data_IF_969933303335
#
_entry.id   IF_969933303335
#
_cell.length_a   1.000
_cell.length_b   1.000
_cell.length_c   1.000
_cell.angle_alpha   90.00
_cell.angle_beta   90.00
_cell.angle_gamma   90.00
#
_symmetry.space_group_name_H-M   'P 1'
#
loop_
_entity.id
_entity.type
_entity.pdbx_description
1 polymer ?
#
# COMPACT_ATOMS: atom_id res chain seq x y z
N UNK A 1 -14.76 -1.85 -2.93
CA UNK A 1 -13.58 -1.11 -2.00
C UNK A 1 -12.14 -1.29 -2.59
N UNK A 2 -11.76 -0.41 -2.82
CA UNK A 2 -10.52 -0.14 -3.54
C UNK A 2 -9.24 -0.72 -3.03
N UNK A 3 -8.23 -1.30 -2.86
CA UNK A 3 -7.22 -2.34 -2.56
C UNK A 3 -6.09 -1.83 -3.44
N UNK A 4 -5.06 -1.42 -3.25
CA UNK A 4 -3.35 -1.75 -2.75
C UNK A 4 -2.64 -2.71 -2.10
N UNK A 5 -2.02 -3.75 -2.63
CA UNK A 5 -1.24 -4.81 -2.23
C UNK A 5 0.09 -4.01 -2.38
N UNK A 6 0.81 -4.14 -1.15
CA UNK A 6 1.97 -3.72 -1.55
C UNK A 6 3.03 -5.33 -0.93
N UNK A 7 3.96 -5.52 -1.88
CA UNK A 7 4.55 -7.06 -1.59
C UNK A 7 6.28 -6.88 -1.41
N UNK A 8 6.85 -7.62 -0.73
CA UNK A 8 7.97 -7.41 -0.77
C UNK A 8 8.68 -8.65 0.39
N UNK A 9 10.48 -8.94 0.08
CA UNK A 9 10.52 -9.77 0.87
C UNK A 9 10.84 -9.04 2.57
N UNK A 10 11.71 -9.48 3.41
CA UNK A 10 11.67 -8.70 4.98
C UNK A 10 12.55 -7.79 4.67
N UNK A 11 12.72 -6.68 5.19
CA UNK A 11 13.47 -5.52 4.98
C UNK A 11 13.29 -4.55 3.60
N UNK A 12 12.27 -4.98 2.72
CA UNK A 12 11.92 -4.06 1.40
C UNK A 12 11.54 -2.84 1.25
N UNK A 13 11.42 -2.46 2.57
CA UNK A 13 10.69 -1.66 3.06
C UNK A 13 9.59 -0.91 2.94
N UNK A 14 8.60 -2.62 2.40
CA UNK A 14 7.08 -2.40 2.29
C UNK A 14 6.07 -1.79 3.43
N UNK A 15 6.38 -1.59 4.99
CA UNK A 15 5.47 -0.67 5.73
C UNK A 15 5.94 0.28 5.33
N UNK A 16 7.34 1.07 5.09
CA UNK A 16 7.23 2.58 4.87
C UNK A 16 6.26 3.14 3.91
N UNK A 17 6.66 1.89 2.86
CA UNK A 17 5.67 2.09 1.37
C UNK A 17 4.14 2.18 1.50
N UNK A 18 3.67 1.59 2.56
CA UNK A 18 2.98 1.58 2.76
C UNK A 18 1.99 2.77 3.93
N UNK A 19 2.58 3.57 4.57
CA UNK A 19 2.60 4.41 4.99
C UNK A 19 2.64 5.60 4.37
N UNK A 20 3.57 5.80 3.43
CA UNK A 20 3.57 6.60 2.23
C UNK A 20 2.13 6.73 1.61
N UNK A 21 1.77 5.16 1.38
CA UNK A 21 0.63 5.35 0.04
C UNK A 21 -0.60 6.05 1.16
N UNK A 22 -0.83 5.76 2.67
CA UNK A 22 -1.63 6.50 3.26
C UNK A 22 -1.61 7.74 3.49
N UNK A 23 -0.66 8.42 3.02
CA UNK A 23 -0.18 9.54 3.27
C UNK A 23 -0.53 10.61 2.20
N UNK A 24 -0.22 9.84 0.90
CA UNK A 24 -0.40 10.41 -0.60
C UNK A 24 -2.15 10.86 -0.74
N UNK A 25 -2.87 8.89 -0.58
CA UNK A 25 -4.16 8.85 -0.11
C UNK A 25 -5.02 10.12 0.17
N UNK A 26 -4.32 10.45 1.33
CA UNK A 26 -5.37 11.67 2.33
C UNK A 26 -5.05 12.65 2.10
N UNK A 27 -3.59 13.46 1.88
CA UNK A 27 -2.92 14.35 1.08
C UNK A 27 -3.45 14.64 -0.12
N UNK A 28 -3.56 13.95 -1.06
CA UNK A 28 -4.07 14.28 -2.62
C UNK A 28 -5.46 14.17 -3.27
N UNK A 29 -5.84 13.16 -2.42
CA UNK A 29 -7.08 12.43 -2.84
C UNK A 29 -8.58 12.62 -2.05
N UNK A 30 -8.01 13.22 -0.65
CA UNK A 30 -8.82 13.18 0.68
C UNK A 30 -9.39 12.36 1.07
N UNK A 31 -9.01 10.92 0.59
CA UNK A 31 -9.59 9.79 0.72
C UNK A 31 -8.38 9.12 2.31
N UNK A 32 -9.71 8.41 2.78
CA UNK A 32 -9.15 7.93 4.01
C UNK A 32 -8.48 6.23 3.81
N UNK A 33 -7.87 5.89 4.50
CA UNK A 33 -6.93 4.57 4.34
C UNK A 33 -6.84 3.73 5.28
N UNK A 34 -6.78 2.24 5.15
CA UNK A 34 -7.03 1.27 6.13
C UNK A 34 -5.84 0.35 6.01
N UNK A 35 -4.86 0.19 7.10
CA UNK A 35 -3.55 -0.53 6.92
C UNK A 35 -3.67 -2.17 7.42
N UNK A 36 -3.70 -2.61 6.61
CA UNK A 36 -3.51 -4.07 7.26
C UNK A 36 -1.76 -5.01 6.49
N UNK A 37 -1.69 -4.71 8.04
CA UNK A 37 -0.29 -5.60 7.78
C UNK A 37 -0.43 -7.28 8.02
N UNK A 38 -0.52 -8.01 6.93
CA UNK A 38 -0.67 -9.32 7.36
C UNK A 38 0.58 -10.45 7.92
N UNK A 39 1.71 -9.61 8.14
CA UNK A 39 3.02 -10.66 8.49
C UNK A 39 3.50 -10.18 9.71
N UNK A 40 2.68 -9.05 10.04
CA UNK A 40 2.88 -9.24 11.54
C UNK A 40 1.29 -8.55 11.83
N UNK A 41 0.83 -9.32 13.28
CA UNK A 41 -0.72 -9.50 13.73
C UNK A 41 -1.25 -8.19 13.99
N UNK A 42 -0.88 -7.23 13.24
CA UNK A 42 -1.30 -5.98 14.06
C UNK A 42 -2.11 -5.18 12.82
N UNK A 43 -3.65 -5.36 12.85
CA UNK A 43 -4.66 -5.18 12.72
C UNK A 43 -4.63 -3.20 13.27
N UNK A 44 -4.26 -2.26 12.87
CA UNK A 44 -4.27 -0.78 12.72
C UNK A 44 -5.87 -0.57 12.17
N UNK A 45 -6.43 -0.43 12.15
CA UNK A 45 -8.21 -0.16 12.03
C UNK A 45 -8.42 1.17 12.58
N UNK A 46 -8.51 2.35 11.66
CA UNK A 46 -9.53 3.61 12.32
C UNK A 46 -10.83 3.34 11.69
N UNK A 47 -11.65 3.74 12.08
CA UNK A 47 -13.40 3.80 11.21
C UNK A 47 -13.07 4.71 10.37
N UNK A 48 -13.51 4.58 9.28
CA UNK A 48 -13.41 5.63 7.98
C UNK A 48 -14.91 5.78 7.87
N UNK A 49 -15.40 7.34 7.00
CA UNK A 49 -16.49 7.72 6.94
C UNK A 49 -16.62 8.05 5.38
N UNK A 50 -15.53 8.19 4.64
CA UNK A 50 -15.48 8.48 2.93
C UNK A 50 -14.73 7.44 2.43
N UNK A 51 -14.14 7.77 1.40
CA UNK A 51 -14.01 7.02 0.12
C UNK A 51 -12.67 6.22 0.69
N UNK A 52 -12.63 4.93 1.00
CA UNK A 52 -12.00 4.37 1.79
C UNK A 52 -10.71 3.59 0.80
N UNK A 53 -9.25 3.63 0.63
CA UNK A 53 -8.57 2.62 -0.06
C UNK A 53 -7.69 1.91 0.83
N UNK A 54 -8.19 0.55 0.58
CA UNK A 54 -7.63 -0.37 1.53
C UNK A 54 -6.14 -0.59 1.43
N UNK A 55 -4.96 -0.60 2.75
CA UNK A 55 -3.79 -0.87 2.07
C UNK A 55 -3.23 -2.45 2.67
N UNK A 56 -2.70 -3.10 2.08
CA UNK A 56 -2.66 -4.63 2.49
C UNK A 56 -0.81 -5.05 2.12
N UNK A 57 -0.05 -4.67 3.37
CA UNK A 57 1.66 -5.29 3.28
C UNK A 57 1.71 -7.18 3.40
N UNK A 58 1.88 -7.44 2.66
CA UNK A 58 2.06 -8.65 2.28
C UNK A 58 3.88 -9.17 2.17
N UNK A 59 4.26 -10.56 2.80
CA UNK A 59 5.68 -10.58 3.05
C UNK A 59 5.78 -11.91 1.63
N UNK A 60 6.17 -11.95 0.37
CA UNK A 60 6.20 -12.78 -0.52
C UNK A 60 7.17 -14.02 0.19
N UNK A 61 7.17 -15.43 -0.14
CA UNK A 61 5.51 -15.77 -0.20
C UNK A 61 4.09 -16.26 0.70
N UNK A 62 4.18 -14.95 1.28
CA UNK A 62 3.20 -16.04 2.65
C UNK A 62 1.50 -16.50 1.93
N UNK A 63 1.23 -17.56 2.58
CA UNK A 63 -0.27 -17.79 1.84
C UNK A 63 -1.81 -17.10 2.14
N UNK A 64 -2.42 -17.25 1.25
CA UNK A 64 -3.79 -16.46 0.97
C UNK A 64 -3.77 -15.54 0.13
N UNK A 65 -5.01 -15.78 -0.84
CA UNK A 65 -4.78 -14.57 -2.11
C UNK A 65 -5.83 -13.33 -1.31
N UNK A 66 -4.85 -12.50 -1.69
CA UNK A 66 -5.81 -10.82 -1.57
C UNK A 66 -6.52 -10.15 -2.81
N UNK A 67 -7.47 -10.03 -3.02
CA UNK A 67 -8.00 -9.38 -4.11
C UNK A 67 -7.46 -7.52 -4.06
N UNK A 68 -6.64 -7.34 -5.31
CA UNK A 68 -5.94 -6.19 -5.18
C UNK A 68 -6.24 -5.48 -6.37
N UNK A 69 -6.63 -4.25 -6.51
CA UNK A 69 -6.97 -3.17 -7.37
C UNK A 69 -5.62 -3.04 -8.10
N UNK A 70 -4.57 -3.02 -7.52
CA UNK A 70 -3.30 -2.73 -7.78
C UNK A 70 -2.60 -3.42 -6.88
N UNK A 71 -0.99 -4.10 -7.39
CA UNK A 71 -0.07 -4.63 -6.58
C UNK A 71 1.28 -3.63 -6.64
N UNK A 72 1.73 -3.33 -5.70
CA UNK A 72 3.14 -2.83 -6.07
C UNK A 72 4.40 -3.94 -5.18
N UNK A 73 5.09 -4.20 -5.56
CA UNK A 73 6.42 -4.88 -5.46
C UNK A 73 7.28 -4.73 -5.22
N UNK A 74 7.69 -4.39 -3.91
CA UNK A 74 9.39 -3.55 -3.47
C UNK A 74 10.11 -4.05 -3.55
N UNK A 75 10.63 -6.01 -3.89
CA UNK A 75 11.31 -6.34 -4.39
C UNK A 75 12.36 -5.62 -5.41
N UNK A 76 11.28 -5.20 -6.46
CA UNK A 76 11.48 -4.18 -7.85
C UNK A 76 12.61 -3.03 -7.25
N UNK A 77 12.47 -2.91 -5.92
CA UNK A 77 13.46 -1.63 -5.56
C UNK A 77 14.31 -2.19 -4.67
N UNK A 78 15.08 -3.18 -4.99
CA UNK A 78 15.88 -3.76 -3.32
C UNK A 78 17.06 -3.22 -3.54
N UNK A 79 17.84 -2.36 -4.30
CA UNK A 79 18.44 -1.44 -4.59
C UNK A 79 18.56 -0.06 -3.64
N UNK A 80 17.24 0.54 -4.14
CA UNK A 80 17.27 1.90 -3.57
C UNK A 80 15.88 1.70 -2.70
N UNK A 81 15.13 1.62 -1.85
CA UNK A 81 14.01 1.03 -1.01
C UNK A 81 13.57 2.63 -0.60
N UNK A 82 14.22 3.87 -0.10
CA UNK A 82 13.91 5.03 -0.20
C UNK A 82 14.25 5.88 -1.17
N UNK A 83 14.45 5.61 -2.76
CA UNK A 83 15.04 6.17 -3.44
C UNK A 83 13.65 7.16 -4.32
N UNK A 84 13.63 8.17 -5.23
CA UNK A 84 12.59 8.92 -5.90
C UNK A 84 11.50 7.70 -6.51
N UNK A 85 12.21 6.76 -7.00
CA UNK A 85 11.62 5.96 -8.00
C UNK A 85 9.80 5.02 -7.07
N UNK A 86 10.81 4.83 -5.49
CA UNK A 86 9.79 4.18 -5.16
C UNK A 86 8.78 5.35 -4.78
N UNK A 87 8.52 6.34 -4.23
CA UNK A 87 7.68 7.49 -4.38
C UNK A 87 6.77 7.47 -5.36
N UNK A 88 7.27 8.14 -6.81
CA UNK A 88 6.66 7.72 -8.14
C UNK A 88 5.74 6.87 -7.65
N UNK A 89 6.09 5.05 -8.06
CA UNK A 89 5.64 4.53 -8.06
C UNK A 89 4.13 4.13 -7.10
N UNK A 90 4.36 4.69 -5.72
CA UNK A 90 3.73 4.45 -4.46
C UNK A 90 2.60 5.50 -5.05
N UNK A 91 2.83 6.67 -5.57
CA UNK A 91 2.17 8.09 -6.31
C UNK A 91 0.62 7.33 -6.87
N UNK A 92 1.48 6.92 -8.15
CA UNK A 92 0.93 6.07 -9.59
C UNK A 92 0.09 5.35 -8.64
N UNK A 93 0.25 4.03 -7.83
CA UNK A 93 -0.65 2.91 -7.70
C UNK A 93 -1.53 3.20 -6.68
N UNK A 94 -1.69 4.59 -6.33
CA UNK A 94 -2.80 5.24 -4.94
C UNK A 94 -3.33 5.87 -6.32
N UNK A 95 -2.76 6.28 -6.83
CA UNK A 95 -3.65 7.53 -7.95
C UNK A 95 -4.41 6.35 -8.98
N UNK A 96 -3.97 5.20 -9.50
CA UNK A 96 -4.94 4.29 -10.47
C UNK A 96 -5.76 3.70 -9.48
N UNK A 97 -5.81 3.47 -7.96
CA UNK A 97 -6.71 3.34 -7.22
C UNK A 97 -7.90 4.13 -7.15
N UNK A 98 -7.53 5.06 -6.74
CA UNK A 98 -8.43 6.03 -6.09
C UNK A 98 -8.80 6.73 -7.79
N UNK A 99 -8.71 6.70 -8.78
CA UNK A 99 -8.83 7.74 -10.28
C UNK A 99 -10.11 6.68 -10.61
N UNK A 100 -10.19 5.67 -10.56
CA UNK A 100 -10.57 4.74 -11.30
C UNK A 100 -12.32 5.09 -10.49
N UNK A 101 -12.76 6.35 -10.77
CA UNK A 101 -14.54 6.04 -10.90
C UNK A 101 -15.11 5.62 -12.09
#
# INVERSE_FOLDING_TARGET
MKTLLIIGAKGSGKSSAAQVAAQIAMQHHGADSVLHELDDNTTRSTQFTREAIRIVVKTTPSRGKVPATRVLNMDHFARHPRGRAVTFAIREAVDACLAAH
#
